data_IF_834580293342
#
_entry.id   IF_834580293342
#
_cell.length_a   1.000
_cell.length_b   1.000
_cell.length_c   1.000
_cell.angle_alpha   90.00
_cell.angle_beta   90.00
_cell.angle_gamma   90.00
#
_symmetry.space_group_name_H-M   'P 1'
#
loop_
_entity.id
_entity.type
_entity.pdbx_description
1 polymer ?
#
# COMPACT_ATOMS: atom_id res chain seq x y z
N UNK A 1 7.95 6.32 -6.79
CA UNK A 1 7.79 5.95 -5.18
C UNK A 1 6.24 4.80 -5.71
N UNK A 2 6.18 3.89 -5.51
CA UNK A 2 5.56 2.76 -5.96
C UNK A 2 4.72 2.60 -4.52
N UNK A 3 3.45 2.65 -4.98
CA UNK A 3 2.16 2.07 -3.95
C UNK A 3 1.34 0.98 -3.97
N UNK A 4 1.46 0.05 -2.83
CA UNK A 4 0.34 -0.77 -2.92
C UNK A 4 -0.53 -0.24 -2.48
N UNK A 5 -1.66 -0.41 -3.13
CA UNK A 5 -2.99 -0.39 -2.66
C UNK A 5 -4.11 -1.42 -2.39
N UNK A 6 -4.49 -1.56 -1.27
CA UNK A 6 -5.01 -2.74 -0.49
C UNK A 6 -6.58 -2.36 -1.28
N UNK A 7 -7.00 -3.71 -2.15
CA UNK A 7 -8.49 -3.57 -2.46
C UNK A 7 -9.35 -4.65 -2.10
N UNK A 8 -9.02 -5.22 -0.78
CA UNK A 8 -10.19 -5.92 -0.30
C UNK A 8 -9.76 -5.71 1.19
N UNK A 9 -10.74 -6.15 2.07
CA UNK A 9 -10.34 -6.15 3.32
C UNK A 9 -8.95 -6.98 3.88
N UNK A 10 -8.48 -8.20 3.19
CA UNK A 10 -7.40 -9.08 3.06
C UNK A 10 -5.96 -7.91 3.38
N UNK A 11 -5.43 -8.10 4.63
CA UNK A 11 -4.07 -7.27 5.01
C UNK A 11 -2.74 -7.36 3.75
N UNK A 12 -2.61 -7.04 2.90
CA UNK A 12 -1.49 -6.83 1.93
C UNK A 12 -0.13 -7.60 2.54
N UNK A 13 0.37 -6.80 3.85
CA UNK A 13 1.51 -6.75 4.61
C UNK A 13 1.54 -8.67 5.15
N UNK A 14 0.52 -9.44 4.80
CA UNK A 14 0.38 -10.85 5.05
C UNK A 14 0.63 -11.84 3.40
N UNK A 15 0.78 -11.03 2.68
CA UNK A 15 1.35 -11.24 1.36
C UNK A 15 2.53 -10.52 0.62
N UNK A 16 3.38 -10.32 1.47
CA UNK A 16 4.64 -9.84 1.14
C UNK A 16 5.45 -10.12 0.59
N UNK A 17 5.59 -11.64 -0.02
CA UNK A 17 6.29 -12.54 -1.13
C UNK A 17 5.75 -12.37 -2.14
N UNK A 18 4.32 -12.21 -2.38
CA UNK A 18 4.13 -12.21 -3.35
C UNK A 18 3.49 -11.27 -3.79
N UNK A 19 3.97 -9.92 -3.18
CA UNK A 19 3.94 -8.71 -3.81
C UNK A 19 5.22 -8.17 -4.28
N UNK A 20 6.22 -8.83 -3.46
CA UNK A 20 7.77 -8.68 -4.16
C UNK A 20 7.81 -9.71 -5.07
N UNK A 21 7.07 -10.66 -5.12
CA UNK A 21 7.63 -11.10 -6.66
C UNK A 21 6.80 -10.63 -7.62
N UNK A 22 5.68 -9.78 -7.57
CA UNK A 22 5.23 -9.00 -9.18
C UNK A 22 5.75 -8.11 -8.96
N UNK A 23 6.25 -6.93 -8.12
CA UNK A 23 7.49 -6.15 -8.23
C UNK A 23 8.26 -6.61 -9.16
N UNK A 24 9.06 -7.87 -8.60
CA UNK A 24 10.08 -7.99 -9.63
C UNK A 24 9.92 -8.40 -10.85
N UNK A 25 8.37 -8.65 -11.17
CA UNK A 25 8.26 -9.35 -12.59
C UNK A 25 8.02 -7.98 -13.41
N UNK A 26 7.04 -6.80 -12.97
CA UNK A 26 7.16 -5.65 -13.21
C UNK A 26 8.38 -4.48 -13.39
N UNK A 27 9.04 -4.74 -13.00
CA UNK A 27 10.74 -4.29 -13.39
C UNK A 27 11.11 -3.48 -12.34
N UNK A 28 10.44 -3.62 -10.90
CA UNK A 28 11.43 -2.86 -9.56
C UNK A 28 12.64 -4.10 -9.13
N UNK A 29 13.75 -3.66 -9.54
CA UNK A 29 14.58 -4.18 -9.19
C UNK A 29 16.01 -3.60 -8.27
N UNK A 30 15.35 -2.41 -8.09
CA UNK A 30 16.43 -1.42 -7.13
C UNK A 30 15.79 -1.43 -6.00
N UNK A 31 16.50 -1.09 -5.11
CA UNK A 31 16.27 -0.29 -3.83
C UNK A 31 15.17 0.75 -3.68
N UNK A 32 14.49 0.55 -2.92
CA UNK A 32 13.00 2.02 -2.90
C UNK A 32 11.88 1.62 -1.59
N UNK A 33 11.40 3.06 -1.54
CA UNK A 33 10.66 2.53 -0.23
C UNK A 33 9.31 2.76 -0.97
N UNK A 34 8.42 1.50 -0.26
CA UNK A 34 7.28 1.30 -0.99
C UNK A 34 6.10 1.82 0.23
N UNK A 35 5.11 2.42 -0.07
CA UNK A 35 3.80 2.42 0.78
C UNK A 35 2.94 1.92 0.30
N UNK A 36 1.87 1.14 1.23
CA UNK A 36 1.22 0.46 1.12
C UNK A 36 0.16 1.44 1.86
N UNK A 37 -1.08 1.37 1.03
CA UNK A 37 -2.51 1.97 1.43
C UNK A 37 -3.71 1.11 1.76
N UNK A 38 -3.65 0.99 3.06
CA UNK A 38 -4.36 -0.17 3.70
C UNK A 38 -5.71 0.24 3.76
N UNK A 39 -6.13 1.20 3.04
CA UNK A 39 -8.09 1.84 3.22
C UNK A 39 -9.01 0.60 3.37
N UNK A 40 -8.60 0.09 2.27
CA UNK A 40 -9.79 -1.39 2.36
C UNK A 40 -9.45 -2.71 3.59
N UNK A 41 -8.34 -2.36 4.28
CA UNK A 41 -8.35 -3.30 5.17
C UNK A 41 -7.95 -2.49 6.57
N UNK A 42 -7.68 -1.42 6.69
CA UNK A 42 -7.73 -0.53 8.42
C UNK A 42 -8.40 0.68 7.96
N UNK A 43 -9.19 0.57 7.01
CA UNK A 43 -9.96 2.02 7.29
C UNK A 43 -9.47 3.49 7.30
N UNK A 44 -9.77 4.67 7.47
CA UNK A 44 -9.19 5.65 7.79
C UNK A 44 -9.16 5.88 8.69
N UNK A 45 -8.41 5.21 9.41
CA UNK A 45 -7.15 5.24 10.71
C UNK A 45 -5.76 5.73 10.25
N UNK A 46 -5.10 5.62 12.05
CA UNK A 46 -3.78 6.42 12.12
C UNK A 46 -2.86 5.50 11.51
N UNK A 47 -3.30 4.56 11.50
CA UNK A 47 -2.47 3.48 10.76
C UNK A 47 -2.55 2.65 9.13
N UNK A 48 -3.72 3.69 8.68
CA UNK A 48 -3.64 3.04 6.91
C UNK A 48 -2.90 3.18 6.03
N UNK A 49 -1.61 4.40 6.55
CA UNK A 49 -0.63 4.17 5.60
C UNK A 49 1.11 3.48 6.21
N UNK A 50 1.32 2.37 5.26
CA UNK A 50 2.85 1.80 6.24
C UNK A 50 3.89 1.85 4.78
N UNK A 51 4.80 2.39 5.71
CA UNK A 51 5.85 2.14 4.28
C UNK A 51 7.06 0.80 4.52
N UNK A 52 7.31 0.15 3.67
CA UNK A 52 8.75 -0.63 3.92
C UNK A 52 9.45 -0.66 2.89
N UNK A 53 10.67 -0.97 3.16
CA UNK A 53 12.01 -1.07 2.02
C UNK A 53 12.09 -2.07 1.09
N UNK A 54 12.18 -1.63 0.38
CA UNK A 54 12.03 -3.19 -1.09
C UNK A 54 13.81 -3.12 -1.32
N UNK A 55 14.19 -3.94 -1.63
CA UNK A 55 15.50 -3.98 -1.52
C UNK A 55 16.26 -4.34 -3.27
N UNK A 56 14.95 -4.95 -3.92
CA UNK A 56 15.11 -5.02 -5.50
C UNK A 56 14.81 -6.70 -5.40
N UNK A 57 14.58 -6.88 -4.69
CA UNK A 57 14.30 -8.35 -4.21
C UNK A 57 13.23 -8.88 -3.63
N UNK A 58 13.22 -8.58 -1.87
CA UNK A 58 12.01 -8.78 -1.05
C UNK A 58 12.09 -7.50 0.17
N UNK A 59 10.73 -7.31 0.57
CA UNK A 59 10.62 -6.50 1.52
C UNK A 59 10.98 -6.64 3.11
N UNK A 60 12.25 -5.63 3.37
CA UNK A 60 12.51 -5.58 4.60
C UNK A 60 12.01 -5.51 6.09
N UNK A 61 11.05 -6.69 6.14
CA UNK A 61 9.99 -6.50 7.42
C UNK A 61 10.47 -5.29 8.45
N UNK A 62 12.16 -5.57 9.11
CA UNK A 62 12.40 -4.72 9.76
C UNK A 62 12.24 -3.29 10.00
N UNK A 63 12.19 -2.65 8.56
CA UNK A 63 11.87 -1.49 8.53
C UNK A 63 10.85 -0.82 8.10
N UNK A 64 9.72 -1.71 8.48
CA UNK A 64 8.04 -1.31 8.53
C UNK A 64 7.79 -0.55 9.49
N UNK A 65 7.33 0.62 8.69
CA UNK A 65 6.79 1.93 9.71
C UNK A 65 5.41 2.30 9.23
N UNK A 66 4.49 3.00 10.30
CA UNK A 66 2.97 3.68 9.62
C UNK A 66 3.62 5.18 9.41
N UNK A 67 3.24 5.59 8.71
CA UNK A 67 3.55 6.75 8.06
C UNK A 67 2.01 7.67 8.29
N UNK A 68 2.57 8.52 8.99
CA UNK A 68 0.57 9.52 9.20
C UNK A 68 0.72 10.30 7.57
N UNK A 69 -0.29 10.76 7.61
CA UNK A 69 -1.19 11.36 6.88
C UNK A 69 -0.85 12.41 6.15
N UNK A 70 -0.09 13.18 7.31
CA UNK A 70 0.38 14.64 7.01
C UNK A 70 1.69 14.59 6.66
N UNK A 71 2.23 13.54 6.89
CA UNK A 71 3.81 13.40 5.97
C UNK A 71 3.67 12.62 4.35
N UNK A 72 2.40 12.54 3.98
CA UNK A 72 2.12 12.22 2.21
C UNK A 72 2.08 12.92 1.30
N UNK A 73 2.70 13.07 0.40
CA UNK A 73 2.11 13.93 -0.59
C UNK A 73 0.70 14.16 -1.15
N UNK A 74 0.24 15.39 -1.01
CA UNK A 74 -0.96 16.06 -1.31
C UNK A 74 -1.70 15.19 -2.72
N UNK A 75 -0.46 15.64 -3.67
CA UNK A 75 -0.95 14.37 -4.98
C UNK A 75 -1.23 13.10 -4.73
N UNK A 76 -0.42 13.04 -4.30
CA UNK A 76 -0.47 10.90 -3.81
C UNK A 76 -1.94 10.69 -3.42
N UNK A 77 -2.24 11.30 -1.98
CA UNK A 77 -3.50 11.15 -1.35
C UNK A 77 -5.17 11.16 -2.31
N UNK A 78 -4.78 13.09 -3.27
CA UNK A 78 -5.74 12.89 -4.22
C UNK A 78 -5.25 11.78 -5.17
N UNK A 79 -4.48 11.24 -5.89
CA UNK A 79 -4.51 10.32 -6.42
C UNK A 79 -5.41 9.04 -5.90
N UNK A 80 -4.99 8.68 -4.57
CA UNK A 80 -5.37 7.51 -4.19
C UNK A 80 -6.89 7.04 -3.73
N UNK A 81 -7.21 8.89 -3.33
CA UNK A 81 -8.84 9.00 -3.44
C UNK A 81 -9.03 8.64 -4.41
N UNK A 82 -9.43 9.19 -5.99
CA UNK A 82 -9.60 9.30 -7.00
C UNK A 82 -9.49 7.94 -7.21
N UNK A 83 -8.72 6.89 -6.70
CA UNK A 83 -8.44 5.73 -7.44
C UNK A 83 -10.06 4.72 -6.96
N UNK A 84 -10.56 5.10 -5.24
CA UNK A 84 -11.33 4.42 -4.76
C UNK A 84 -12.56 5.08 -5.73
N UNK A 85 -12.56 6.74 -5.58
CA UNK A 85 -13.67 7.09 -6.84
C UNK A 85 -14.39 6.27 -7.88
N UNK A 86 -13.20 5.92 -8.80
CA UNK A 86 -13.46 5.35 -9.80
C UNK A 86 -13.65 3.65 -9.67
N UNK A 87 -12.92 3.21 -8.50
CA UNK A 87 -13.38 1.52 -8.24
C UNK A 87 -14.28 1.68 -6.90
N UNK A 88 -15.36 1.97 -7.19
CA UNK A 88 -15.87 1.67 -5.93
C UNK A 88 -16.11 -0.18 -5.12
N UNK A 89 -16.33 -0.20 -6.23
CA UNK A 89 -16.44 -1.89 -5.83
C UNK A 89 -15.12 -2.59 -4.83
N UNK A 90 -14.34 -1.73 -4.58
CA UNK A 90 -13.25 -2.72 -3.70
C UNK A 90 -13.34 -1.80 -2.29
N UNK A 91 -14.20 -0.75 -2.14
CA UNK A 91 -14.61 -0.27 -0.63
C UNK A 91 -15.91 -1.10 -0.37
N UNK A 92 -16.64 -1.77 -1.31
CA UNK A 92 -17.67 -3.04 -0.73
C UNK A 92 -16.95 -4.13 -0.20
N UNK A 93 -15.90 -4.27 -0.88
CA UNK A 93 -14.75 -5.70 -0.37
C UNK A 93 -14.19 -5.05 0.76
N UNK A 94 -14.61 -4.05 1.43
CA UNK A 94 -13.33 -3.69 2.72
C UNK A 94 -14.05 -3.62 4.22
N UNK A 95 -13.05 -3.17 5.17
CA UNK A 95 -13.47 -2.90 6.42
C UNK A 95 -14.48 -1.92 6.43
N UNK A 96 -14.82 -1.32 5.92
CA UNK A 96 -15.57 0.20 5.96
C UNK A 96 -17.12 -0.05 5.44
N UNK A 97 -17.18 -0.95 4.74
CA UNK A 97 -18.55 -1.69 4.13
C UNK A 97 -19.85 -2.44 5.62
#
# INVERSE_FOLDING_TARGET
>A
MTVVTATSYENPLSRLSIIASEMRNTSHSSKEIVLFDLLCSNGEEWNRFVSINYNGTDFEKSTCSIVSKSDIPTDLLETQTRFFQIHPQYLLDSVLN
#
